data_IF_227430067849
#
_entry.id   IF_227430067849
#
_cell.length_a   1.000
_cell.length_b   1.000
_cell.length_c   1.000
_cell.angle_alpha   90.00
_cell.angle_beta   90.00
_cell.angle_gamma   90.00
#
_symmetry.space_group_name_H-M   'P 1'
#
loop_
_entity.id
_entity.type
_entity.pdbx_description
1 polymer ?
#
# COMPACT_ATOMS: atom_id res chain seq x y z
N UNK A 1 -8.76 3.24 8.29
CA UNK A 1 -7.24 2.76 7.88
C UNK A 1 -6.32 4.57 7.58
N UNK A 2 -5.04 4.16 7.71
CA UNK A 2 -4.23 5.01 7.55
C UNK A 2 -4.02 5.70 6.28
N UNK A 3 -4.48 5.24 5.33
CA UNK A 3 -4.80 5.58 4.09
C UNK A 3 -5.39 4.69 2.97
N UNK A 4 -5.63 6.04 2.28
CA UNK A 4 -6.52 5.01 0.89
C UNK A 4 -6.42 5.42 -0.40
N UNK A 5 -5.01 6.25 -0.42
CA UNK A 5 -4.09 6.69 -1.65
C UNK A 5 -2.98 5.86 -1.37
N UNK A 6 -2.15 5.22 -2.27
CA UNK A 6 -1.07 4.67 -1.94
C UNK A 6 -0.18 4.67 -3.02
N UNK A 7 1.06 5.17 -2.79
CA UNK A 7 1.83 5.76 -4.18
C UNK A 7 3.45 4.44 -3.82
N UNK A 8 3.92 3.88 -5.23
CA UNK A 8 4.69 2.98 -5.00
C UNK A 8 6.26 3.70 -5.51
N UNK A 9 7.18 4.32 -5.13
CA UNK A 9 8.37 4.17 -6.39
C UNK A 9 9.19 3.17 -6.25
N UNK A 10 9.64 2.75 -7.76
CA UNK A 10 10.41 1.47 -7.92
C UNK A 10 11.30 1.81 -9.28
N UNK A 11 12.21 1.42 -9.22
CA UNK A 11 13.41 1.35 -10.56
C UNK A 11 12.62 0.71 -11.70
N UNK A 12 12.04 1.38 -13.01
CA UNK A 12 11.59 0.52 -13.74
C UNK A 12 12.38 0.03 -14.44
N UNK A 13 12.51 -1.18 -15.14
CA UNK A 13 13.64 -2.18 -16.38
C UNK A 13 13.14 -1.26 -17.70
N UNK A 14 11.83 -0.75 -17.71
CA UNK A 14 11.55 -0.74 -18.96
C UNK A 14 12.15 1.07 -19.41
N UNK A 15 12.63 1.27 -18.37
CA UNK A 15 13.08 2.79 -18.62
C UNK A 15 14.64 2.93 -17.90
N UNK A 16 15.52 2.11 -18.22
CA UNK A 16 16.79 1.92 -18.01
C UNK A 16 16.88 1.62 -15.98
N UNK A 17 15.86 1.58 -15.66
CA UNK A 17 16.51 1.81 -14.19
C UNK A 17 15.84 2.86 -13.74
N UNK A 18 15.63 4.05 -14.11
CA UNK A 18 15.13 5.34 -13.96
C UNK A 18 14.04 4.94 -12.54
N UNK A 19 14.06 6.47 -11.80
CA UNK A 19 13.20 6.22 -10.70
C UNK A 19 11.86 6.51 -11.23
N UNK A 20 10.75 5.63 -11.12
CA UNK A 20 9.56 5.93 -11.75
C UNK A 20 8.35 5.58 -10.16
N UNK A 21 7.26 5.91 -10.63
CA UNK A 21 6.16 6.62 -9.87
C UNK A 21 4.92 5.55 -9.96
N UNK A 22 4.05 4.68 -9.10
CA UNK A 22 2.82 4.25 -9.57
C UNK A 22 1.70 4.24 -8.29
N UNK A 23 0.45 4.89 -8.56
CA UNK A 23 -0.62 4.78 -8.00
C UNK A 23 -1.44 4.72 -7.78
N UNK A 24 -2.11 3.90 -6.48
CA UNK A 24 -3.39 3.19 -6.86
C UNK A 24 -4.49 3.85 -5.83
N UNK A 25 -5.64 4.63 -5.57
CA UNK A 25 -6.21 5.03 -4.71
C UNK A 25 -7.71 4.16 -5.16
N UNK A 26 -8.75 4.56 -3.93
CA UNK A 26 -9.86 3.79 -3.60
C UNK A 26 -10.88 4.93 -3.41
N UNK A 27 -11.38 5.03 -4.60
CA UNK A 27 -12.56 6.18 -4.67
C UNK A 27 -13.56 6.09 -4.10
N UNK A 28 -14.43 4.89 -3.69
CA UNK A 28 -15.52 5.17 -2.98
C UNK A 28 -14.94 4.48 -1.71
N UNK A 29 -14.10 4.05 -0.89
CA UNK A 29 -13.54 4.50 0.30
C UNK A 29 -13.27 6.48 0.50
N UNK A 30 -12.63 6.85 -0.39
CA UNK A 30 -12.21 8.08 -0.10
C UNK A 30 -13.73 8.93 0.38
N UNK A 31 -14.32 8.43 -0.75
CA UNK A 31 -16.02 9.12 -0.49
C UNK A 31 -16.60 8.45 0.78
N UNK A 32 -17.07 7.74 0.70
CA UNK A 32 -17.23 7.31 2.21
C UNK A 32 -17.32 7.69 3.46
N UNK A 33 -15.44 8.10 3.59
CA UNK A 33 -15.04 9.19 5.05
C UNK A 33 -15.19 10.19 4.90
N UNK A 34 -15.40 10.71 3.73
CA UNK A 34 -15.45 12.06 3.43
C UNK A 34 -16.81 12.64 4.12
N UNK A 35 -17.91 11.66 3.88
CA UNK A 35 -19.22 12.33 5.02
C UNK A 35 -19.93 12.97 3.89
N UNK A 36 -19.71 13.65 2.51
CA UNK A 36 -20.38 14.39 1.89
C UNK A 36 -19.91 15.36 1.11
N UNK A 37 -18.55 15.88 1.43
CA UNK A 37 -18.01 17.25 0.70
C UNK A 37 -16.74 16.60 -0.25
N UNK A 38 -16.58 15.00 -0.82
CA UNK A 38 -16.01 15.38 -2.02
C UNK A 38 -14.86 13.72 -1.31
N UNK A 39 -14.37 13.40 -2.45
CA UNK A 39 -12.88 12.36 -1.87
C UNK A 39 -12.28 13.06 -0.92
N UNK A 40 -11.76 12.34 0.45
CA UNK A 40 -10.80 12.48 1.39
C UNK A 40 -9.61 11.38 0.71
N UNK A 41 -8.64 11.69 0.26
CA UNK A 41 -7.42 11.18 0.29
C UNK A 41 -6.42 11.32 1.20
N UNK A 42 -6.29 10.17 2.05
CA UNK A 42 -5.42 9.84 3.13
C UNK A 42 -4.36 9.36 2.19
N UNK A 43 -3.24 9.84 1.72
CA UNK A 43 -1.95 9.87 0.92
C UNK A 43 -0.55 9.08 1.93
N UNK A 44 -0.15 8.00 1.40
CA UNK A 44 0.92 7.46 1.74
C UNK A 44 2.02 6.59 0.77
N UNK A 45 3.18 6.58 0.43
CA UNK A 45 4.24 6.20 -0.43
C UNK A 45 5.11 5.52 0.13
N UNK A 46 5.34 4.44 -0.27
CA UNK A 46 6.41 3.23 0.09
C UNK A 46 7.46 2.95 -1.47
N UNK A 47 8.78 3.13 -0.86
CA UNK A 47 9.61 2.49 -2.06
C UNK A 47 9.57 0.83 -2.35
N UNK A 48 10.02 0.83 -3.18
CA UNK A 48 10.24 -0.82 -3.40
C UNK A 48 11.66 -0.47 -3.99
N UNK A 49 12.19 -1.32 -3.57
CA UNK A 49 14.19 -0.97 -3.98
C UNK A 49 14.47 -2.27 -4.52
N UNK A 50 13.63 -3.63 -4.28
CA UNK A 50 14.01 -4.17 -5.32
C UNK A 50 12.82 -4.82 -6.05
N UNK A 51 12.47 -4.03 -6.59
CA UNK A 51 11.19 -4.06 -7.81
C UNK A 51 11.36 -3.38 -9.19
N UNK A 52 11.63 -3.94 -10.10
CA UNK A 52 11.96 -3.64 -11.09
C UNK A 52 10.90 -3.32 -12.55
N UNK A 53 9.88 -4.03 -11.98
CA UNK A 53 8.72 -4.60 -12.81
C UNK A 53 7.40 -3.17 -12.57
N UNK A 54 6.47 -2.36 -13.78
CA UNK A 54 5.66 -1.81 -13.13
C UNK A 54 4.44 -2.82 -12.51
N UNK A 55 4.02 -4.05 -13.58
CA UNK A 55 3.33 -4.62 -12.85
C UNK A 55 3.37 -5.64 -11.85
N UNK A 56 5.06 -6.29 -11.37
CA UNK A 56 4.87 -6.41 -10.00
C UNK A 56 4.53 -5.50 -8.69
N UNK A 57 5.14 -4.00 -9.28
CA UNK A 57 5.01 -2.86 -8.01
C UNK A 57 3.33 -2.50 -8.11
N UNK A 58 2.30 -2.64 -8.89
CA UNK A 58 1.38 -2.46 -9.18
C UNK A 58 0.57 -3.48 -8.25
N UNK A 59 0.90 -4.74 -8.26
CA UNK A 59 0.10 -5.85 -7.75
C UNK A 59 1.01 -5.67 -5.91
N UNK A 60 1.93 -5.28 -5.53
CA UNK A 60 2.04 -5.11 -4.26
C UNK A 60 1.39 -3.51 -3.80
N UNK A 61 1.10 -2.89 -4.41
CA UNK A 61 0.45 -1.59 -3.92
C UNK A 61 -1.06 -2.24 -3.56
N UNK A 62 -1.43 -2.90 -5.12
CA UNK A 62 -2.99 -3.12 -4.70
C UNK A 62 -3.34 -4.26 -3.10
N UNK A 63 -2.29 -5.09 -2.78
CA UNK A 63 -2.78 -5.82 -1.89
C UNK A 63 -2.69 -5.37 -0.46
N UNK A 64 -1.59 -4.40 -0.33
CA UNK A 64 -0.83 -3.11 0.69
C UNK A 64 -2.68 -2.35 0.81
N UNK A 65 -3.23 -1.76 0.38
CA UNK A 65 -3.46 -0.99 -0.20
C UNK A 65 -4.88 -1.94 0.38
N UNK A 66 -5.91 -2.59 -0.21
CA UNK A 66 -6.47 -3.71 0.13
C UNK A 66 -6.48 -3.94 1.43
N UNK A 67 -5.00 -4.74 2.18
CA UNK A 67 -4.82 -4.98 3.45
C UNK A 67 -5.10 -4.08 4.19
N UNK A 68 -4.65 -2.44 4.24
CA UNK A 68 -5.29 -1.16 4.78
C UNK A 68 -6.78 -0.75 5.07
N UNK A 69 -7.61 -1.09 3.81
CA UNK A 69 -8.82 -1.20 4.00
C UNK A 69 -9.37 -2.04 4.47
N UNK A 70 -9.17 -3.45 4.37
CA UNK A 70 -9.57 -4.71 5.13
C UNK A 70 -10.38 -4.78 4.61
N UNK A 71 -10.09 -4.96 2.66
CA UNK A 71 -11.01 -5.62 1.47
C UNK A 71 -11.03 -4.72 0.59
N UNK A 72 -12.21 -5.02 -0.49
CA UNK A 72 -12.16 -4.79 -1.78
C UNK A 72 -13.63 -4.23 -1.48
N UNK A 73 -14.62 -4.56 -1.02
CA UNK A 73 -16.02 -4.11 -0.38
C UNK A 73 -16.20 -2.81 0.61
N UNK A 74 -16.96 -2.33 0.79
CA UNK A 74 -17.57 -1.36 1.77
C UNK A 74 -18.18 -2.15 2.80
N UNK A 75 -18.77 -3.52 2.68
CA UNK A 75 -19.16 -4.27 4.07
C UNK A 75 -17.72 -5.03 4.96
N UNK A 76 -16.47 -4.85 4.06
CA UNK A 76 -14.96 -5.66 4.07
C UNK A 76 -14.64 -4.54 4.95
N UNK A 77 -14.63 -2.98 4.78
CA UNK A 77 -13.70 -2.00 5.24
C UNK A 77 -14.74 -1.98 6.61
N UNK A 78 -15.84 -1.59 6.06
CA UNK A 78 -16.58 -2.35 8.04
C UNK A 78 -16.21 -3.16 9.05
N UNK A 79 -15.69 -3.79 8.16
CA UNK A 79 -15.60 -5.38 9.18
C UNK A 79 -14.00 -5.43 9.53
N UNK A 80 -13.06 -4.31 8.91
CA UNK A 80 -11.76 -4.65 8.95
C UNK A 80 -11.42 -3.97 10.55
N UNK A 81 -10.38 -5.16 11.04
CA UNK A 81 -10.00 -4.83 12.51
C UNK A 81 -8.71 -5.37 13.02
N UNK A 82 -8.10 -4.65 13.71
CA UNK A 82 -6.88 -4.82 14.55
C UNK A 82 -6.73 -5.75 15.87
N UNK A 83 -6.75 -6.90 15.37
CA UNK A 83 -6.47 -7.68 16.22
C UNK A 83 -5.74 -8.10 17.40
N UNK A 84 -5.59 -8.39 18.77
CA UNK A 84 -4.79 -8.27 19.78
C UNK A 84 -5.65 -9.35 21.07
N UNK A 85 -4.92 -10.44 21.13
CA UNK A 85 -5.20 -11.48 21.96
C UNK A 85 -3.85 -11.98 22.86
N UNK A 86 -4.17 -12.59 24.07
CA UNK A 86 -3.10 -12.83 24.91
C UNK A 86 -3.58 -14.61 24.95
N UNK A 87 -2.72 -15.13 24.59
CA UNK A 87 -2.88 -17.00 24.26
C UNK A 87 -1.31 -17.39 25.08
N UNK A 88 -1.52 -19.21 25.72
CA UNK A 88 -0.70 -19.85 26.07
C UNK A 88 0.09 -19.94 24.69
N UNK A 89 1.50 -20.54 25.52
CA UNK A 89 2.72 -21.26 24.63
C UNK A 89 1.91 -21.71 23.67
N UNK A 90 0.72 -22.73 23.33
CA UNK A 90 0.87 -23.76 22.20
C UNK A 90 0.63 -22.69 21.43
N UNK A 91 0.25 -20.98 21.03
CA UNK A 91 0.72 -20.22 20.13
C UNK A 91 2.28 -20.34 19.85
N UNK A 92 3.20 -20.73 20.10
CA UNK A 92 4.77 -20.90 19.96
C UNK A 92 4.60 -21.23 18.26
N UNK A 93 4.39 -21.92 17.52
CA UNK A 93 4.15 -22.46 15.96
C UNK A 93 3.43 -21.31 15.50
N UNK A 94 3.48 -20.11 15.88
CA UNK A 94 2.71 -18.91 14.98
C UNK A 94 3.59 -17.98 15.00
N UNK A 95 3.55 -18.11 12.97
CA UNK A 95 4.63 -17.23 12.62
C UNK A 95 3.64 -15.19 12.10
N UNK A 96 4.84 -14.51 11.86
CA UNK A 96 3.94 -13.33 11.35
C UNK A 96 4.03 -13.58 10.11
N UNK A 97 2.41 -13.16 9.03
CA UNK A 97 2.26 -13.47 8.18
C UNK A 97 1.04 -14.91 8.05
N UNK A 98 1.16 -15.78 8.68
CA UNK A 98 -0.49 -16.83 9.04
C UNK A 98 -1.62 -16.32 8.80
N UNK A 99 -2.15 -16.85 8.38
CA UNK A 99 -3.89 -16.91 8.80
C UNK A 99 -4.14 -17.93 9.74
N UNK A 100 -5.11 -17.22 10.87
CA UNK A 100 -5.46 -17.84 12.04
C UNK A 100 -7.30 -17.99 11.54
N UNK A 101 -7.87 -18.75 11.82
CA UNK A 101 -9.30 -18.49 12.11
C UNK A 101 -9.49 -18.34 13.56
N UNK A 102 -10.47 -17.31 14.10
CA UNK A 102 -10.56 -17.20 15.46
C UNK A 102 -12.06 -16.86 15.28
N UNK A 103 -13.04 -17.29 16.80
CA UNK A 103 -14.35 -17.62 17.00
C UNK A 103 -14.48 -17.29 17.86
N UNK A 104 -15.11 -15.45 18.05
CA UNK A 104 -15.37 -14.52 19.13
C UNK A 104 -16.00 -13.53 18.53
N UNK A 105 -17.12 -13.45 20.05
CA UNK A 105 -18.54 -12.82 19.93
C UNK A 105 -18.24 -11.23 19.54
N UNK A 106 -17.05 -10.97 19.66
CA UNK A 106 -16.45 -9.16 19.05
C UNK A 106 -16.36 -9.54 17.58
N UNK A 107 -16.39 -10.97 17.28
CA UNK A 107 -15.80 -10.91 15.65
C UNK A 107 -17.28 -10.85 14.49
N UNK A 108 -17.04 -9.56 13.57
CA UNK A 108 -18.00 -9.74 12.60
C UNK A 108 -18.16 -10.98 12.17
N UNK A 109 -19.69 -11.66 12.71
CA UNK A 109 -19.94 -12.75 12.40
C UNK A 109 -19.70 -14.03 13.28
N UNK A 110 -19.33 -13.77 14.07
CA UNK A 110 -18.64 -14.53 15.31
C UNK A 110 -17.52 -15.31 15.00
N UNK A 111 -17.19 -15.48 13.70
CA UNK A 111 -15.86 -16.11 13.10
C UNK A 111 -15.25 -15.33 12.43
N UNK A 112 -14.17 -15.21 12.23
CA UNK A 112 -13.48 -14.73 11.08
C UNK A 112 -11.67 -15.00 11.07
N UNK A 113 -11.20 -14.66 9.78
CA UNK A 113 -9.70 -15.15 9.47
C UNK A 113 -9.24 -13.65 10.02
N UNK A 114 -7.52 -14.03 10.26
CA UNK A 114 -6.79 -12.70 10.53
C UNK A 114 -5.67 -13.27 10.39
N UNK A 115 -4.64 -12.41 9.76
CA UNK A 115 -3.06 -12.53 9.84
C UNK A 115 -2.64 -11.86 10.67
N UNK A 116 -1.34 -12.97 11.16
CA UNK A 116 -0.85 -12.63 12.05
C UNK A 116 -0.07 -11.38 11.98
N UNK A 117 0.38 -10.66 12.47
CA UNK A 117 1.64 -8.82 12.32
C UNK A 117 2.67 -9.48 13.25
N UNK A 118 2.38 -9.98 13.94
CA UNK A 118 3.48 -10.06 15.50
C UNK A 118 3.05 -10.84 16.71
N UNK A 119 3.89 -11.17 17.42
CA UNK A 119 3.38 -12.07 18.69
C UNK A 119 4.91 -11.42 19.63
N UNK A 120 4.43 -11.32 20.69
CA UNK A 120 5.23 -11.42 22.33
C UNK A 120 5.17 -12.61 22.61
N UNK A 121 6.33 -12.65 23.18
CA UNK A 121 6.61 -13.86 24.96
C UNK A 121 6.54 -13.00 25.85
N UNK A 122 6.05 -13.13 26.85
CA UNK A 122 5.81 -12.29 28.02
C UNK A 122 6.49 -13.40 28.90
N UNK A 123 7.01 -12.65 30.51
CA UNK A 123 7.98 -13.44 31.69
C UNK A 123 7.14 -14.45 32.05
N UNK A 124 5.22 -14.67 32.09
CA UNK A 124 4.71 -15.14 32.87
C UNK A 124 4.31 -17.11 31.58
N UNK A 125 5.02 -16.79 30.37
CA UNK A 125 4.91 -17.74 29.52
C UNK A 125 3.52 -17.68 28.79
N UNK A 126 2.67 -16.64 28.44
CA UNK A 126 1.59 -15.96 28.30
C UNK A 126 2.10 -15.51 26.30
N UNK A 127 1.68 -15.28 25.68
CA UNK A 127 1.65 -14.88 24.05
C UNK A 127 0.56 -14.06 23.71
N UNK A 128 1.23 -12.52 23.19
CA UNK A 128 0.37 -11.85 22.97
C UNK A 128 0.31 -11.98 22.04
N UNK A 129 -0.59 -11.55 20.80
CA UNK A 129 -1.01 -12.03 19.24
C UNK A 129 -1.18 -10.43 18.85
N UNK A 130 -0.78 -10.05 17.60
CA UNK A 130 -1.00 -8.86 17.11
C UNK A 130 -1.58 -9.40 15.66
N UNK A 131 -2.62 -8.97 15.26
CA UNK A 131 -3.19 -9.44 13.71
C UNK A 131 -4.01 -8.52 13.38
N UNK A 132 -4.52 -8.46 11.89
CA UNK A 132 -5.22 -7.79 10.93
C UNK A 132 -6.23 -8.88 10.27
N UNK A 133 -7.60 -8.41 10.50
CA UNK A 133 -8.85 -9.62 9.81
C UNK A 133 -8.41 -9.48 8.12
N UNK A 134 -8.34 -10.73 7.79
CA UNK A 134 -7.87 -10.55 6.65
C UNK A 134 -9.17 -11.38 5.61
N UNK A 135 -9.36 -11.40 4.35
CA UNK A 135 -10.20 -11.65 3.42
C UNK A 135 -9.42 -12.58 2.18
N UNK A 136 -9.97 -13.54 1.77
CA UNK A 136 -9.03 -14.00 0.37
C UNK A 136 -9.40 -12.85 -1.01
N UNK A 137 -10.55 -12.21 -1.22
CA UNK A 137 -10.72 -11.38 -1.79
C UNK A 137 -9.50 -10.04 -1.96
N UNK A 138 -8.34 -9.85 -0.67
CA UNK A 138 -7.74 -8.57 -0.57
C UNK A 138 -6.79 -9.54 -1.28
N UNK A 139 -6.52 -10.53 -1.90
CA UNK A 139 -5.25 -11.14 -2.58
C UNK A 139 -5.80 -11.39 -4.20
N UNK A 140 -7.66 -11.30 -4.51
CA UNK A 140 -7.62 -11.69 -5.64
C UNK A 140 -7.86 -10.42 -6.98
N UNK A 141 -6.52 -10.52 -7.36
CA UNK A 141 -5.97 -8.99 -8.20
C UNK A 141 -7.02 -9.28 -9.52
N UNK A 142 -7.98 -10.04 -10.29
CA UNK A 142 -8.81 -9.59 -11.07
C UNK A 142 -9.62 -8.81 -10.70
N UNK A 143 -10.27 -8.97 -9.16
CA UNK A 143 -11.50 -8.13 -8.75
C UNK A 143 -10.70 -7.01 -8.24
N UNK A 144 -11.42 -6.07 -8.50
CA UNK A 144 -11.32 -4.23 -7.80
C UNK A 144 -11.00 -3.59 -8.98
N UNK A 145 -10.62 -2.72 -8.58
CA UNK A 145 -9.63 -1.14 -9.43
C UNK A 145 -8.40 -1.95 -9.36
N UNK A 146 -8.47 -2.61 -11.04
CA UNK A 146 -7.40 -2.33 -11.44
C UNK A 146 -6.46 -1.08 -11.60
N UNK A 147 -5.05 -1.17 -11.21
CA UNK A 147 -3.97 0.00 -11.40
C UNK A 147 -3.96 -0.31 -13.36
N UNK A 148 -4.70 -0.21 -14.03
CA UNK A 148 -4.71 -0.45 -15.84
C UNK A 148 -4.41 1.06 -16.33
N UNK A 149 -4.37 2.51 -15.64
CA UNK A 149 -3.75 3.36 -16.30
C UNK A 149 -3.50 3.84 -15.42
N UNK A 150 -2.26 3.77 -14.81
CA UNK A 150 -1.14 4.73 -14.94
C UNK A 150 -0.46 4.57 -15.50
N UNK A 151 -0.74 5.92 -16.16
CA UNK A 151 0.15 6.61 -17.18
C UNK A 151 1.58 6.77 -16.63
N UNK A 152 2.65 6.23 -16.63
CA UNK A 152 3.84 6.89 -16.13
C UNK A 152 3.86 8.07 -16.30
N UNK A 153 4.12 9.16 -15.19
CA UNK A 153 3.81 10.49 -15.09
C UNK A 153 5.47 10.65 -15.69
N UNK A 154 5.49 10.53 -17.71
CA UNK A 154 7.00 10.51 -17.74
C UNK A 154 7.48 11.52 -16.86
N UNK A 155 9.28 10.80 -16.88
CA UNK A 155 10.22 11.52 -16.08
C UNK A 155 10.42 13.17 -15.91
N UNK A 156 9.99 13.95 -15.16
CA UNK A 156 9.70 15.24 -14.93
C UNK A 156 10.64 15.85 -15.87
N UNK A 157 10.60 16.03 -17.20
CA UNK A 157 11.57 16.68 -17.87
C UNK A 157 12.14 17.81 -17.01
N UNK A 158 13.25 17.91 -16.75
CA UNK A 158 13.73 19.05 -15.50
C UNK A 158 13.83 20.05 -16.79
N UNK A 159 12.16 21.02 -16.35
CA UNK A 159 12.23 21.91 -17.11
C UNK A 159 13.69 23.08 -16.94
N UNK A 160 14.51 22.82 -17.95
CA UNK A 160 15.50 23.78 -18.80
C UNK A 160 15.42 24.92 -18.54
N UNK A 161 15.11 25.80 -17.24
CA UNK A 161 15.30 27.02 -16.93
C UNK A 161 16.28 27.52 -17.68
N UNK A 162 16.14 28.66 -18.92
CA UNK A 162 16.51 29.52 -19.11
C UNK A 162 16.63 31.02 -18.16
N UNK A 163 17.80 30.44 -17.40
CA UNK A 163 18.29 31.41 -16.19
C UNK A 163 18.67 33.10 -17.18
N UNK A 164 17.96 32.77 -18.26
CA UNK A 164 18.37 34.54 -19.14
C UNK A 164 19.56 34.87 -19.14
N UNK A 165 21.28 33.71 -18.77
CA UNK A 165 22.20 34.02 -19.14
C UNK A 165 22.62 34.01 -20.48
N UNK A 166 23.12 35.05 -21.34
CA UNK A 166 23.40 34.87 -22.72
C UNK A 166 24.88 33.32 -22.53
N UNK A 167 24.47 32.86 -23.59
CA UNK A 167 25.38 31.25 -23.77
C UNK A 167 25.17 30.16 -22.79
N UNK A 168 24.79 30.28 -21.95
CA UNK A 168 24.54 29.26 -21.05
C UNK A 168 22.66 28.49 -21.06
N UNK A 169 22.80 27.63 -21.15
CA UNK A 169 21.71 26.37 -20.64
C UNK A 169 21.77 25.63 -19.62
N UNK A 170 21.45 26.08 -18.37
CA UNK A 170 21.05 24.96 -17.55
C UNK A 170 23.07 24.53 -17.11
N UNK A 171 23.60 26.12 -16.90
CA UNK A 171 24.82 25.34 -16.52
C UNK A 171 25.73 25.09 -17.76
N UNK A 172 25.05 24.74 -18.96
CA UNK A 172 25.96 24.10 -20.44
C UNK A 172 26.45 25.16 -21.51
N UNK A 173 27.65 25.67 -21.55
CA UNK A 173 27.80 26.78 -22.32
C UNK A 173 26.76 26.05 -23.93
N UNK A 174 26.76 27.38 -24.40
CA UNK A 174 26.14 27.08 -26.50
C UNK A 174 27.59 26.60 -26.50
N UNK A 175 26.99 25.91 -27.63
CA UNK A 175 28.14 26.34 -29.02
C UNK A 175 27.89 27.13 -29.45
N UNK A 176 29.02 28.22 -29.69
CA UNK A 176 29.19 29.13 -30.60
C UNK A 176 29.07 30.58 -29.85
N UNK A 177 29.04 30.50 -28.79
CA UNK A 177 29.15 32.16 -27.66
C UNK A 177 30.90 32.18 -27.47
N UNK A 178 31.53 31.64 -28.28
CA UNK A 178 32.97 31.84 -28.21
C UNK A 178 33.92 32.78 -29.54
#
# INVERSE_FOLDING_TARGET
>A
PSFNHLTANFADEDFEFVANSISLYDIDHATLIAGGDGPLFLKSTVNLSGTASKSQAARIITVRLREELGGITPEEWKKARQIGFRTTVLALNTEPGMVCSMTHPDMPGGTGEFRVTGWRLNRDYSIDIQGRTTTDSMYDLVAGPKPADVVPEPPTEEVLIDTGVPGVLNGVPRLGDY
#
